data_IF_383623888570
#
_entry.id   IF_383623888570
#
_cell.length_a   1.000
_cell.length_b   1.000
_cell.length_c   1.000
_cell.angle_alpha   90.00
_cell.angle_beta   90.00
_cell.angle_gamma   90.00
#
_symmetry.space_group_name_H-M   'P 1'
#
loop_
_entity.id
_entity.type
_entity.pdbx_description
1 polymer ?
#
# COMPACT_ATOMS: atom_id res chain seq x y z
N UNK A 1 12.09 43.25 6.65
CA UNK A 1 10.49 44.19 6.63
C UNK A 1 9.61 43.67 6.21
N UNK A 2 8.35 43.21 7.04
CA UNK A 2 7.89 44.27 7.63
C UNK A 2 7.53 44.23 9.18
N UNK A 3 7.30 44.99 10.10
CA UNK A 3 6.51 46.51 9.54
C UNK A 3 4.91 46.27 11.12
N UNK A 4 5.77 46.77 12.07
CA UNK A 4 4.33 47.20 12.79
C UNK A 4 3.80 48.19 12.23
N UNK A 5 2.63 48.39 12.65
CA UNK A 5 1.75 49.04 12.38
C UNK A 5 0.11 49.05 13.20
N UNK A 6 0.46 50.11 14.66
CA UNK A 6 -1.01 49.77 15.39
C UNK A 6 -1.99 50.48 14.58
N UNK A 7 -3.39 50.32 15.38
CA UNK A 7 -4.20 51.43 15.61
C UNK A 7 -4.85 51.39 16.86
N UNK A 8 -4.91 51.88 17.59
CA UNK A 8 -5.45 52.52 18.50
C UNK A 8 -7.03 53.08 18.14
N UNK A 9 -8.24 52.51 19.33
CA UNK A 9 -9.62 53.06 19.67
C UNK A 9 -9.36 52.83 21.05
N UNK A 10 -9.25 53.76 21.37
CA UNK A 10 -9.88 54.12 23.31
C UNK A 10 -11.12 54.16 22.83
N UNK A 11 -11.67 53.23 23.24
CA UNK A 11 -13.22 53.75 23.39
C UNK A 11 -13.61 53.96 25.51
N UNK A 12 -13.96 54.77 25.69
CA UNK A 12 -14.46 55.28 26.90
C UNK A 12 -15.07 54.52 27.18
N UNK A 13 -14.83 53.27 28.18
CA UNK A 13 -16.00 52.83 29.29
C UNK A 13 -16.42 53.46 30.42
N UNK A 14 -17.68 54.22 30.54
CA UNK A 14 -17.92 54.73 31.78
C UNK A 14 -17.75 53.74 33.02
N UNK A 15 -17.21 54.15 34.08
CA UNK A 15 -17.21 53.65 35.25
C UNK A 15 -18.99 53.89 36.16
N UNK A 16 -19.21 52.71 35.37
CA UNK A 16 -20.07 52.01 36.78
C UNK A 16 -19.57 51.47 37.81
N UNK A 17 -20.21 52.38 38.93
CA UNK A 17 -20.26 52.00 40.52
C UNK A 17 -20.89 50.73 40.20
N UNK A 18 -20.62 49.66 40.61
CA UNK A 18 -20.73 48.38 41.06
C UNK A 18 -20.86 48.49 42.02
N UNK A 19 -21.98 48.43 43.05
CA UNK A 19 -21.88 47.95 44.41
C UNK A 19 -21.30 46.74 44.45
N UNK A 20 -20.70 46.41 45.52
CA UNK A 20 -19.76 45.12 45.41
C UNK A 20 -20.62 44.29 46.02
N UNK A 21 -21.19 43.30 44.69
CA UNK A 21 -21.93 41.75 45.21
C UNK A 21 -21.29 41.33 46.66
N UNK A 22 -21.81 40.98 47.28
CA UNK A 22 -21.95 40.26 48.48
C UNK A 22 -21.13 38.84 48.27
N UNK A 23 -20.03 38.36 48.70
CA UNK A 23 -19.23 37.32 48.17
C UNK A 23 -20.21 36.36 49.11
N UNK A 24 -21.60 36.03 48.45
CA UNK A 24 -21.69 34.73 48.98
C UNK A 24 -22.40 34.08 47.87
N UNK A 25 -21.83 33.40 47.00
CA UNK A 25 -21.79 32.06 46.39
C UNK A 25 -20.84 30.86 46.25
N UNK A 26 -20.74 30.64 47.24
CA UNK A 26 -20.38 28.71 47.55
C UNK A 26 -20.59 28.17 46.59
N UNK A 27 -19.54 27.97 45.15
CA UNK A 27 -20.28 26.92 44.43
C UNK A 27 -19.97 25.60 44.97
N UNK A 28 -21.03 25.18 45.74
CA UNK A 28 -21.13 23.79 45.98
C UNK A 28 -20.53 22.85 44.82
N UNK A 29 -19.45 22.30 44.57
CA UNK A 29 -19.27 21.33 44.28
C UNK A 29 -19.93 20.31 44.34
N UNK A 30 -21.13 20.02 43.80
CA UNK A 30 -21.46 18.23 44.40
C UNK A 30 -20.42 17.47 44.19
N UNK A 31 -19.93 16.96 45.23
CA UNK A 31 -19.02 15.70 44.98
C UNK A 31 -20.20 14.15 44.54
N UNK A 32 -19.77 13.74 42.92
CA UNK A 32 -20.39 12.78 42.62
C UNK A 32 -20.20 11.63 43.70
N UNK A 33 -21.23 11.13 43.68
CA UNK A 33 -21.90 9.22 44.02
C UNK A 33 -20.37 8.70 43.57
N UNK A 34 -20.17 7.29 44.10
CA UNK A 34 -18.81 6.45 44.00
C UNK A 34 -19.96 5.55 42.93
N UNK A 35 -21.22 5.58 42.97
CA UNK A 35 -22.13 5.18 42.00
C UNK A 35 -22.13 5.57 40.57
N UNK A 36 -21.60 7.13 40.59
CA UNK A 36 -21.44 7.73 39.45
C UNK A 36 -20.69 7.68 38.84
N UNK A 37 -19.01 8.27 39.43
CA UNK A 37 -18.25 7.30 39.15
C UNK A 37 -17.74 6.11 38.17
N UNK A 38 -18.57 5.35 39.00
CA UNK A 38 -18.73 3.84 38.41
C UNK A 38 -19.85 3.46 37.00
N UNK A 39 -20.64 4.73 37.17
CA UNK A 39 -21.06 4.87 35.22
C UNK A 39 -20.80 5.34 34.74
N UNK A 40 -19.73 6.53 34.90
CA UNK A 40 -19.17 7.45 34.14
C UNK A 40 -18.22 6.55 33.52
N UNK A 41 -17.01 5.84 34.81
CA UNK A 41 -16.11 5.16 33.95
C UNK A 41 -16.25 4.12 33.28
N UNK A 42 -17.60 3.59 33.45
CA UNK A 42 -18.08 2.52 32.26
C UNK A 42 -18.61 2.87 31.10
N UNK A 43 -19.10 4.25 31.25
CA UNK A 43 -19.16 5.54 29.92
C UNK A 43 -18.08 5.38 28.92
N UNK A 44 -16.91 5.25 29.60
CA UNK A 44 -15.94 5.74 28.82
C UNK A 44 -15.14 4.84 28.23
N UNK A 45 -15.01 3.30 28.96
CA UNK A 45 -14.50 2.18 28.92
C UNK A 45 -15.56 1.87 27.38
N UNK A 46 -16.58 1.45 27.52
CA UNK A 46 -17.45 1.47 26.48
C UNK A 46 -17.11 2.44 24.77
N UNK A 47 -16.85 3.56 25.10
CA UNK A 47 -16.74 4.27 24.30
C UNK A 47 -15.64 4.12 23.60
N UNK A 48 -14.45 3.91 24.28
CA UNK A 48 -13.11 3.45 23.67
C UNK A 48 -13.08 2.65 23.08
N UNK A 49 -13.72 1.16 23.79
CA UNK A 49 -14.00 0.06 23.28
C UNK A 49 -14.00 -0.05 21.84
N UNK A 50 -15.69 0.82 21.49
CA UNK A 50 -16.29 1.12 20.11
C UNK A 50 -15.50 2.00 19.28
N UNK A 51 -14.48 2.45 19.76
CA UNK A 51 -13.77 3.78 19.03
C UNK A 51 -12.78 2.53 18.35
N UNK A 52 -12.09 2.05 19.50
CA UNK A 52 -11.20 1.39 19.21
C UNK A 52 -11.07 0.22 17.77
N UNK A 53 -12.72 -0.32 17.93
CA UNK A 53 -13.37 -1.43 17.29
C UNK A 53 -13.61 -0.93 15.60
N UNK A 54 -13.77 0.42 15.69
CA UNK A 54 -13.88 1.36 14.52
C UNK A 54 -13.01 1.40 13.57
N UNK A 55 -11.70 1.77 14.54
CA UNK A 55 -10.50 1.82 14.06
C UNK A 55 -10.18 0.67 13.45
N UNK A 56 -10.15 -0.20 13.90
CA UNK A 56 -9.56 -1.60 13.62
C UNK A 56 -10.22 -1.77 12.36
N UNK A 57 -11.68 -1.91 12.30
CA UNK A 57 -12.38 -1.95 10.60
C UNK A 57 -11.93 -1.10 9.67
N UNK A 58 -11.31 0.17 9.88
CA UNK A 58 -10.86 0.72 8.96
C UNK A 58 -9.57 0.45 8.42
N UNK A 59 -8.74 -0.16 9.50
CA UNK A 59 -7.62 -0.60 9.61
C UNK A 59 -7.43 -1.85 8.50
N UNK A 60 -8.18 -3.15 8.82
CA UNK A 60 -8.83 -4.11 7.97
C UNK A 60 -8.77 -3.24 6.29
N UNK A 61 -10.16 -2.29 6.16
CA UNK A 61 -10.36 -1.95 5.09
C UNK A 61 -9.46 -1.30 4.28
N UNK A 62 -8.42 -0.50 5.28
CA UNK A 62 -7.08 0.04 4.52
C UNK A 62 -5.92 -0.88 3.90
N UNK A 63 -5.92 -2.02 4.81
CA UNK A 63 -5.24 -2.96 4.13
C UNK A 63 -5.26 -4.39 3.52
N UNK A 64 -6.46 -4.00 3.25
CA UNK A 64 -7.49 -4.86 1.78
C UNK A 64 -7.12 -4.29 1.12
N UNK A 65 -7.30 -2.88 0.60
CA UNK A 65 -6.82 -2.28 -0.59
C UNK A 65 -5.82 -1.96 -0.66
N UNK A 66 -4.78 -1.90 0.24
CA UNK A 66 -3.00 -1.92 0.28
C UNK A 66 -2.70 -3.70 -0.37
N UNK A 67 -3.16 -4.25 -0.62
CA UNK A 67 -3.01 -5.72 -0.70
C UNK A 67 -3.38 -5.71 -2.27
N UNK A 68 -4.47 -5.03 -2.33
CA UNK A 68 -5.15 -5.23 -3.84
C UNK A 68 -3.97 -4.32 -5.05
N UNK A 69 -3.69 -2.94 -4.54
CA UNK A 69 -2.32 -2.17 -4.71
C UNK A 69 -1.38 -3.00 -5.29
N UNK A 70 -0.90 -3.88 -3.65
CA UNK A 70 0.67 -4.35 -3.85
C UNK A 70 0.68 -5.63 -5.18
N UNK A 71 -0.34 -6.20 -5.48
CA UNK A 71 -0.64 -7.41 -6.51
C UNK A 71 -0.44 -6.73 -7.56
N UNK A 72 -1.14 -5.59 -8.38
CA UNK A 72 -1.25 -4.85 -8.98
C UNK A 72 0.29 -4.53 -9.51
N UNK A 73 0.83 -3.78 -8.30
CA UNK A 73 2.09 -3.50 -8.70
C UNK A 73 3.19 -4.53 -9.35
N UNK A 74 3.13 -5.74 -8.57
CA UNK A 74 3.60 -6.58 -8.82
C UNK A 74 3.34 -7.30 -10.49
N UNK A 75 2.58 -7.20 -10.63
CA UNK A 75 1.91 -7.34 -12.03
C UNK A 75 2.86 -6.67 -13.18
N UNK A 76 2.57 -5.27 -12.50
CA UNK A 76 3.62 -4.44 -13.23
C UNK A 76 5.17 -4.64 -13.67
N UNK A 77 5.57 -4.85 -12.48
CA UNK A 77 6.80 -5.11 -12.38
C UNK A 77 7.63 -6.36 -13.43
N UNK A 78 5.98 -7.62 -13.05
CA UNK A 78 6.85 -8.66 -14.22
C UNK A 78 6.44 -8.40 -15.60
N UNK A 79 5.46 -6.95 -15.92
CA UNK A 79 5.34 -7.00 -17.34
C UNK A 79 6.67 -6.13 -17.75
N UNK A 80 7.06 -5.15 -16.80
CA UNK A 80 8.43 -4.88 -17.24
C UNK A 80 9.70 -5.88 -17.25
N UNK A 81 9.43 -7.01 -16.57
CA UNK A 81 10.54 -7.76 -16.73
C UNK A 81 9.96 -8.63 -17.91
N UNK A 82 9.53 -8.33 -18.30
CA UNK A 82 9.35 -9.44 -19.82
C UNK A 82 10.12 -8.22 -20.96
N UNK A 83 9.33 -7.21 -20.88
CA UNK A 83 9.79 -6.11 -21.69
C UNK A 83 11.31 -5.78 -21.56
N UNK A 84 12.18 -6.05 -20.58
CA UNK A 84 13.60 -6.39 -20.73
C UNK A 84 14.01 -7.39 -21.51
N UNK A 85 13.40 -8.35 -20.88
CA UNK A 85 13.44 -9.64 -21.86
C UNK A 85 13.44 -9.43 -23.36
N UNK A 86 12.83 -9.35 -23.94
CA UNK A 86 12.36 -8.59 -25.39
C UNK A 86 13.53 -7.47 -25.87
N UNK A 87 13.90 -6.96 -24.59
CA UNK A 87 15.02 -5.90 -25.38
C UNK A 87 16.34 -6.45 -25.29
N UNK A 88 16.62 -7.33 -24.38
CA UNK A 88 18.09 -7.84 -24.52
C UNK A 88 18.11 -9.04 -25.61
N UNK A 89 16.86 -9.37 -25.98
CA UNK A 89 16.93 -10.61 -27.29
C UNK A 89 16.87 -9.98 -28.28
N UNK A 90 16.60 -8.76 -28.68
CA UNK A 90 16.75 -7.71 -29.18
C UNK A 90 18.21 -6.93 -29.57
N UNK A 91 18.53 -6.86 -29.02
CA UNK A 91 20.02 -6.47 -28.64
C UNK A 91 21.07 -7.76 -29.15
N UNK A 92 20.88 -8.58 -28.59
CA UNK A 92 21.69 -10.17 -28.93
C UNK A 92 21.40 -10.00 -30.73
N UNK A 93 20.20 -9.78 -31.54
CA UNK A 93 19.83 -9.54 -32.86
C UNK A 93 20.33 -8.41 -33.44
N UNK A 94 20.30 -7.23 -32.89
CA UNK A 94 21.44 -5.71 -33.14
C UNK A 94 22.54 -6.13 -33.17
N UNK A 95 23.56 -7.03 -32.17
CA UNK A 95 24.58 -7.07 -32.38
C UNK A 95 25.30 -7.80 -33.68
N UNK A 96 24.37 -9.12 -33.91
CA UNK A 96 24.62 -9.98 -34.59
C UNK A 96 24.53 -9.28 -36.30
N UNK A 97 23.55 -8.41 -36.56
CA UNK A 97 23.14 -7.73 -37.53
C UNK A 97 24.46 -7.24 -37.61
N UNK A 98 24.87 -6.58 -36.51
CA UNK A 98 26.12 -5.14 -37.08
C UNK A 98 27.43 -5.95 -37.11
N UNK A 99 27.57 -6.63 -36.38
CA UNK A 99 28.68 -7.45 -37.28
C UNK A 99 28.82 -8.46 -38.12
N UNK A 100 27.46 -8.67 -39.20
CA UNK A 100 27.69 -9.21 -40.72
C UNK A 100 27.80 -7.84 -41.37
N UNK A 101 27.89 -6.42 -40.70
CA UNK A 101 27.62 -5.24 -41.65
C UNK A 101 29.36 -4.81 -41.30
N UNK A 102 29.76 -5.11 -40.24
CA UNK A 102 31.38 -4.96 -40.47
C UNK A 102 31.82 -5.78 -41.08
N UNK A 103 31.81 -7.16 -41.45
CA UNK A 103 32.40 -7.85 -42.08
C UNK A 103 32.08 -8.08 -43.84
N UNK A 104 30.76 -7.37 -43.78
CA UNK A 104 30.99 -6.79 -45.18
C UNK A 104 31.53 -5.80 -45.13
N UNK A 105 31.58 -4.77 -45.22
CA UNK A 105 32.19 -3.61 -45.16
C UNK A 105 34.04 -4.06 -45.03
N UNK A 106 34.23 -5.00 -44.73
CA UNK A 106 35.44 -5.12 -44.23
C UNK A 106 35.74 -5.76 -45.80
N UNK A 107 35.13 -6.75 -46.32
CA UNK A 107 35.87 -8.03 -47.44
C UNK A 107 35.14 -6.85 -48.74
N UNK A 108 34.20 -6.34 -48.56
CA UNK A 108 34.69 -5.15 -50.14
C UNK A 108 35.27 -4.40 -50.22
N UNK A 109 36.33 -3.78 -49.69
CA UNK A 109 37.49 -3.14 -49.83
C UNK A 109 38.57 -4.15 -50.73
N UNK A 110 38.30 -5.39 -51.00
CA UNK A 110 39.33 -7.04 -51.35
C UNK A 110 38.37 -7.15 -52.57
N UNK A 111 37.30 -6.76 -52.69
CA UNK A 111 36.11 -8.02 -53.74
C UNK A 111 35.00 -6.87 -54.29
N UNK A 112 35.16 -6.61 -55.43
CA UNK A 112 34.41 -5.63 -55.80
C UNK A 112 32.53 -6.39 -55.90
N UNK A 113 31.90 -6.35 -55.15
CA UNK A 113 30.32 -6.23 -54.97
C UNK A 113 29.63 -6.49 -53.99
N UNK A 114 29.25 -4.96 -53.82
CA UNK A 114 28.52 -5.15 -52.69
C UNK A 114 26.68 -5.40 -52.80
N UNK A 115 26.65 -6.32 -53.44
CA UNK A 115 24.99 -6.46 -53.82
C UNK A 115 24.32 -7.80 -53.68
N UNK A 116 24.88 -8.40 -53.39
CA UNK A 116 24.36 -10.23 -53.05
C UNK A 116 24.45 -10.53 -51.79
N UNK A 117 24.39 -9.67 -50.70
CA UNK A 117 24.60 -10.92 -48.92
C UNK A 117 23.15 -9.76 -48.53
N UNK A 118 21.76 -9.72 -48.81
CA UNK A 118 20.64 -9.40 -47.87
C UNK A 118 20.22 -10.51 -47.65
N UNK A 119 20.80 -11.39 -46.74
CA UNK A 119 20.28 -12.89 -46.22
C UNK A 119 19.03 -12.75 -45.20
N UNK A 120 17.86 -12.28 -45.74
CA UNK A 120 16.58 -12.10 -44.93
C UNK A 120 16.85 -11.69 -43.34
N UNK A 121 16.46 -10.74 -43.78
CA UNK A 121 16.53 -10.19 -41.96
C UNK A 121 15.51 -11.35 -41.17
N UNK A 122 16.03 -11.31 -40.28
CA UNK A 122 15.33 -11.75 -38.52
C UNK A 122 14.84 -10.56 -38.43
N UNK A 123 13.36 -11.07 -38.40
CA UNK A 123 12.18 -10.16 -37.85
C UNK A 123 12.47 -10.08 -36.52
N UNK A 124 12.03 -8.91 -36.26
CA UNK A 124 11.58 -8.88 -34.38
C UNK A 124 11.26 -10.18 -33.95
N UNK A 125 11.26 -10.81 -32.89
CA UNK A 125 11.06 -11.78 -32.05
C UNK A 125 10.04 -11.07 -31.27
N UNK A 126 8.70 -11.02 -32.04
CA UNK A 126 7.04 -11.09 -30.85
C UNK A 126 6.99 -12.41 -30.42
N UNK A 127 7.54 -13.09 -30.10
CA UNK A 127 7.46 -14.24 -29.12
C UNK A 127 6.96 -13.37 -27.81
N UNK A 128 6.55 -12.99 -27.40
CA UNK A 128 6.03 -12.81 -25.67
C UNK A 128 6.21 -14.44 -25.22
N UNK A 129 7.26 -14.46 -24.06
CA UNK A 129 7.31 -15.14 -23.82
C UNK A 129 6.22 -15.45 -22.05
N UNK A 130 5.11 -16.05 -22.19
CA UNK A 130 4.31 -15.90 -21.02
C UNK A 130 4.85 -16.17 -20.11
N UNK A 131 5.64 -15.29 -19.14
CA UNK A 131 6.10 -15.37 -17.74
C UNK A 131 4.39 -15.96 -16.86
N UNK A 132 4.46 -17.13 -16.55
CA UNK A 132 2.64 -18.14 -16.02
C UNK A 132 2.98 -16.76 -14.63
N UNK A 133 1.74 -16.92 -14.69
CA UNK A 133 1.02 -16.14 -13.78
C UNK A 133 0.36 -17.23 -12.84
N UNK A 134 0.88 -18.76 -12.86
CA UNK A 134 0.08 -19.40 -11.99
C UNK A 134 0.36 -19.56 -10.40
N UNK A 135 1.34 -19.19 -10.45
CA UNK A 135 1.98 -19.85 -8.66
C UNK A 135 1.15 -18.34 -7.49
N UNK A 136 0.79 -17.30 -8.24
CA UNK A 136 0.64 -16.05 -7.27
C UNK A 136 -0.73 -16.06 -7.15
N UNK A 137 -0.95 -16.13 -8.08
CA UNK A 137 -3.17 -16.40 -8.76
C UNK A 137 -3.58 -17.50 -7.43
N UNK A 138 -2.99 -18.46 -7.21
CA UNK A 138 -3.74 -19.80 -6.92
C UNK A 138 -3.59 -19.11 -5.03
N UNK A 139 -2.26 -18.72 -4.82
CA UNK A 139 -2.47 -18.37 -3.25
C UNK A 139 -2.83 -17.53 -2.99
N UNK A 140 -3.04 -16.42 -3.59
CA UNK A 140 -3.89 -14.93 -3.52
C UNK A 140 -5.36 -15.38 -3.23
N UNK A 141 -5.74 -16.56 -4.42
CA UNK A 141 -7.19 -17.27 -3.85
C UNK A 141 -7.55 -17.51 -3.01
N UNK A 142 -6.01 -18.21 -1.87
CA UNK A 142 -6.31 -19.23 -0.99
C UNK A 142 -6.55 -18.22 0.58
N UNK A 143 -5.59 -17.20 0.35
CA UNK A 143 -5.59 -16.14 1.26
C UNK A 143 -7.11 -15.07 1.29
N UNK A 144 -7.27 -15.07 0.38
CA UNK A 144 -8.42 -14.29 0.43
C UNK A 144 -9.69 -15.24 0.90
N UNK A 145 -9.67 -16.33 0.61
CA UNK A 145 -10.87 -17.30 1.44
C UNK A 145 -10.28 -17.24 2.36
N UNK A 146 -9.65 -17.77 3.21
CA UNK A 146 -9.17 -17.39 4.52
C UNK A 146 -9.37 -15.91 5.36
N UNK A 147 -9.21 -14.85 4.55
CA UNK A 147 -9.88 -13.64 5.23
C UNK A 147 -10.89 -13.41 4.92
N UNK A 148 -12.17 -14.31 4.19
CA UNK A 148 -13.15 -14.20 4.18
C UNK A 148 -14.07 -14.87 5.50
N UNK A 149 -13.40 -15.88 5.66
CA UNK A 149 -14.11 -16.87 6.30
C UNK A 149 -13.48 -16.20 8.06
N UNK A 150 -12.33 -15.41 8.63
CA UNK A 150 -12.18 -14.57 9.66
C UNK A 150 -13.02 -13.35 9.89
N UNK A 151 -13.14 -13.01 8.67
CA UNK A 151 -14.05 -11.85 8.59
C UNK A 151 -15.56 -11.77 8.57
N UNK A 152 -16.22 -12.78 8.58
CA UNK A 152 -17.53 -14.04 8.67
C UNK A 152 -17.47 -14.05 10.27
N UNK A 153 -16.68 -14.59 11.41
CA UNK A 153 -16.32 -14.51 12.75
C UNK A 153 -15.98 -13.45 13.50
N UNK A 154 -15.65 -12.34 12.37
CA UNK A 154 -15.85 -10.94 13.23
C UNK A 154 -17.06 -10.52 13.28
N UNK A 155 -18.17 -10.68 12.32
CA UNK A 155 -19.14 -10.10 11.72
C UNK A 155 -20.54 -11.11 13.13
N UNK A 156 -19.84 -12.31 12.84
CA UNK A 156 -20.92 -12.97 14.01
C UNK A 156 -20.47 -12.30 15.81
N UNK A 157 -19.33 -11.86 15.58
CA UNK A 157 -19.35 -11.36 17.00
C UNK A 157 -19.81 -10.40 17.00
N UNK A 158 -20.17 -9.28 16.11
CA UNK A 158 -20.42 -8.07 16.31
C UNK A 158 -21.98 -8.28 16.92
N UNK A 159 -22.52 -9.11 15.49
CA UNK A 159 -24.10 -9.42 15.70
C UNK A 159 -23.95 -10.12 17.38
N UNK A 160 -23.50 -10.56 17.94
CA UNK A 160 -23.61 -11.46 19.65
C UNK A 160 -23.37 -9.55 20.28
N UNK A 161 -22.69 -9.32 20.22
CA UNK A 161 -22.45 -8.02 21.14
C UNK A 161 -23.77 -6.82 20.75
N UNK A 162 -24.00 -6.64 19.98
CA UNK A 162 -25.15 -5.85 19.47
C UNK A 162 -26.84 -6.75 20.01
N UNK A 163 -26.53 -7.62 20.09
CA UNK A 163 -27.92 -8.39 20.89
C UNK A 163 -27.50 -8.22 22.25
N UNK A 164 -26.14 -8.30 22.68
CA UNK A 164 -26.20 -7.51 24.53
C UNK A 164 -26.20 -6.59 24.83
N UNK A 165 -26.69 -5.40 23.83
CA UNK A 165 -26.58 -3.97 24.25
C UNK A 165 -27.89 -3.79 24.59
N UNK A 166 -28.98 -4.82 23.82
CA UNK A 166 -30.54 -4.23 24.46
C UNK A 166 -31.01 -5.94 25.05
N UNK A 167 -30.17 -6.42 25.96
CA UNK A 167 -30.46 -7.45 26.74
C UNK A 167 -31.42 -7.07 27.88
N UNK A 168 -32.84 -7.22 27.69
CA UNK A 168 -33.99 -6.41 28.67
C UNK A 168 -33.70 -7.74 30.21
N UNK A 169 -33.08 -8.45 30.20
CA UNK A 169 -33.18 -9.44 31.14
C UNK A 169 -31.52 -9.63 31.67
N UNK A 170 -30.82 -8.91 31.48
CA UNK A 170 -29.79 -8.31 32.44
C UNK A 170 -29.65 -7.05 33.10
N UNK A 171 -29.35 -6.97 34.20
CA UNK A 171 -29.13 -5.82 34.88
C UNK A 171 -27.79 -4.87 34.08
N UNK A 172 -28.11 -3.63 34.60
CA UNK A 172 -27.29 -2.64 34.41
C UNK A 172 -25.74 -3.25 33.91
N UNK A 173 -25.32 -4.10 35.00
CA UNK A 173 -23.66 -4.11 35.41
C UNK A 173 -23.34 -5.36 34.81
N UNK A 174 -23.88 -6.21 34.64
CA UNK A 174 -24.08 -7.55 34.01
C UNK A 174 -23.99 -7.81 32.45
N UNK A 175 -24.69 -6.35 31.89
CA UNK A 175 -25.42 -6.10 30.62
C UNK A 175 -23.60 -5.38 30.14
N UNK A 176 -23.46 -4.44 31.11
CA UNK A 176 -22.30 -3.55 30.88
C UNK A 176 -20.90 -4.66 30.58
N UNK A 177 -20.72 -5.25 31.74
CA UNK A 177 -20.02 -6.73 31.55
C UNK A 177 -19.80 -7.67 30.32
N UNK A 178 -20.99 -7.92 30.12
CA UNK A 178 -20.95 -8.67 28.66
C UNK A 178 -20.86 -8.27 27.53
N UNK A 179 -21.13 -6.74 27.36
CA UNK A 179 -21.34 -5.94 26.34
C UNK A 179 -19.62 -5.83 26.09
N UNK A 180 -18.81 -5.71 27.27
CA UNK A 180 -17.63 -5.51 27.10
C UNK A 180 -16.40 -6.54 26.68
N UNK A 181 -16.94 -7.40 27.06
CA UNK A 181 -16.19 -8.97 26.90
C UNK A 181 -16.34 -9.21 25.58
N UNK A 182 -17.65 -9.06 24.88
CA UNK A 182 -17.91 -9.56 23.74
C UNK A 182 -17.42 -8.40 23.05
N UNK A 183 -17.00 -6.79 22.88
CA UNK A 183 -16.11 -6.31 22.30
C UNK A 183 -14.84 -6.46 22.54
N UNK A 184 -14.42 -6.93 23.55
CA UNK A 184 -12.44 -7.32 23.42
C UNK A 184 -12.61 -8.94 22.55
N UNK A 185 -13.70 -9.50 22.17
CA UNK A 185 -14.06 -10.83 21.48
C UNK A 185 -13.64 -10.30 19.51
N UNK A 186 -14.64 -9.38 19.55
CA UNK A 186 -14.95 -8.36 18.54
C UNK A 186 -13.06 -7.75 18.05
N UNK A 187 -12.68 -7.42 18.80
CA UNK A 187 -11.32 -6.90 18.39
C UNK A 187 -9.97 -7.81 18.43
N UNK A 188 -10.38 -9.20 19.41
CA UNK A 188 -9.43 -10.15 19.12
C UNK A 188 -9.51 -10.47 17.77
N UNK A 189 -10.86 -11.18 17.22
CA UNK A 189 -10.87 -11.35 16.04
C UNK A 189 -10.68 -10.61 14.86
N UNK A 190 -10.52 -9.30 15.23
CA UNK A 190 -10.22 -7.92 13.96
C UNK A 190 -8.54 -7.66 13.56
N UNK A 191 -7.71 -8.32 15.46
CA UNK A 191 -6.68 -8.11 15.16
C UNK A 191 -6.03 -9.07 14.64
N UNK A 192 -6.21 -10.46 14.90
CA UNK A 192 -6.13 -11.67 13.86
C UNK A 192 -6.47 -11.41 12.09
N UNK A 193 -7.21 -10.64 12.29
CA UNK A 193 -7.30 -10.58 10.39
C UNK A 193 -6.08 -9.28 10.59
N UNK A 194 -6.18 -8.18 10.42
CA UNK A 194 -4.65 -7.43 10.55
C UNK A 194 -3.69 -7.91 10.69
N UNK A 195 -3.23 -9.11 11.44
CA UNK A 195 -2.03 -9.89 11.76
C UNK A 195 -1.80 -10.65 10.29
N UNK A 196 -3.04 -11.49 9.82
CA UNK A 196 -2.84 -11.94 8.54
C UNK A 196 -2.82 -10.83 7.32
N UNK A 197 -3.44 -9.85 7.40
CA UNK A 197 -2.97 -8.83 6.11
C UNK A 197 -1.51 -8.00 5.99
N UNK A 198 -0.87 -7.94 7.40
CA UNK A 198 0.39 -7.71 7.79
C UNK A 198 1.66 -8.69 6.90
N UNK A 199 0.94 -9.94 7.34
CA UNK A 199 1.81 -11.52 6.96
C UNK A 199 1.82 -11.14 5.17
N UNK A 200 1.06 -10.98 4.74
CA UNK A 200 0.39 -11.25 3.19
C UNK A 200 0.74 -10.14 2.67
N UNK A 201 1.05 -8.92 3.04
CA UNK A 201 1.51 -7.85 2.49
C UNK A 201 3.34 -7.83 2.77
N UNK A 202 3.81 -8.15 3.63
CA UNK A 202 5.10 -8.89 4.09
C UNK A 202 5.48 -9.47 2.97
N UNK A 203 4.90 -10.72 3.26
CA UNK A 203 5.17 -12.32 2.06
C UNK A 203 4.87 -11.16 0.40
N UNK A 204 4.27 -10.53 -0.08
CA UNK A 204 3.97 -10.28 -1.07
C UNK A 204 5.08 -9.03 -1.42
N UNK A 205 5.30 -8.21 -0.67
CA UNK A 205 7.12 -7.37 -0.75
C UNK A 205 8.26 -8.06 -0.81
N UNK A 206 8.27 -8.83 -0.05
CA UNK A 206 9.31 -9.68 -0.30
C UNK A 206 9.41 -10.23 -1.59
N UNK A 207 8.29 -11.16 -2.13
CA UNK A 207 8.62 -12.01 -3.18
C UNK A 207 8.57 -11.39 -4.38
N UNK A 208 8.18 -9.51 -4.18
CA UNK A 208 8.54 -8.44 -5.53
C UNK A 208 10.02 -8.43 -5.50
N UNK A 209 10.37 -8.12 -4.05
CA UNK A 209 11.65 -7.79 -3.89
C UNK A 209 12.83 -8.48 -4.86
N UNK A 210 12.45 -9.95 -4.28
CA UNK A 210 13.40 -11.22 -4.66
C UNK A 210 13.44 -11.27 -6.30
N UNK A 211 12.12 -11.54 -6.27
CA UNK A 211 11.43 -12.14 -7.56
C UNK A 211 11.77 -11.71 -8.88
N UNK A 212 11.40 -10.04 -8.34
CA UNK A 212 11.13 -9.08 -9.62
C UNK A 212 12.35 -8.05 -10.01
N UNK A 213 11.98 -7.41 -8.77
CA UNK A 213 12.32 -5.93 -9.02
C UNK A 213 14.30 -6.09 -9.31
N UNK A 214 15.31 -7.14 -7.70
CA UNK A 214 16.58 -7.59 -8.14
C UNK A 214 17.14 -8.42 -9.49
N UNK A 215 16.33 -9.28 -10.49
CA UNK A 215 16.33 -9.66 -11.49
C UNK A 215 16.13 -8.13 -12.50
N UNK A 216 15.33 -7.67 -12.65
CA UNK A 216 15.14 -6.37 -12.94
C UNK A 216 16.32 -5.36 -13.45
N UNK A 217 15.99 -4.93 -12.03
CA UNK A 217 17.71 -3.90 -11.58
C UNK A 217 18.88 -4.64 -12.37
N UNK A 218 19.08 -5.53 -12.45
CA UNK A 218 20.97 -6.10 -13.04
C UNK A 218 19.92 -6.57 -14.77
N UNK A 219 19.02 -7.07 -14.86
CA UNK A 219 18.53 -6.64 -16.48
C UNK A 219 19.10 -5.64 -17.51
N UNK A 220 18.30 -4.34 -16.67
CA UNK A 220 18.13 -2.78 -16.91
C UNK A 220 19.96 -2.52 -17.25
N UNK A 221 20.57 -2.75 -16.16
CA UNK A 221 22.23 -2.77 -16.32
C UNK A 221 22.86 -3.30 -17.68
N UNK A 222 22.87 -4.60 -17.60
CA UNK A 222 23.62 -5.31 -18.42
C UNK A 222 22.55 -4.92 -19.82
N UNK A 223 21.29 -4.95 -20.63
CA UNK A 223 20.84 -3.97 -21.59
C UNK A 223 21.35 -2.85 -21.41
N UNK A 224 21.66 -1.73 -21.09
CA UNK A 224 21.77 -0.28 -20.88
C UNK A 224 23.65 -0.54 -21.44
N UNK A 225 24.13 -1.15 -20.99
CA UNK A 225 25.75 -1.47 -21.03
C UNK A 225 25.76 -2.08 -22.67
N UNK A 226 24.83 -2.76 -23.30
CA UNK A 226 24.79 -3.61 -24.73
C UNK A 226 24.22 -2.55 -25.35
N UNK A 227 23.55 -1.87 -25.01
CA UNK A 227 22.64 -0.66 -25.91
C UNK A 227 23.48 0.62 -26.54
N UNK A 228 24.59 0.76 -25.07
CA UNK A 228 25.65 1.52 -25.48
C UNK A 228 26.80 1.62 -26.38
N UNK A 229 26.82 0.18 -26.00
CA UNK A 229 28.38 -0.79 -27.03
C UNK A 229 27.66 -0.90 -28.43
N UNK A 230 26.25 -0.88 -28.79
CA UNK A 230 26.05 -1.13 -29.78
C UNK A 230 25.93 0.19 -30.82
N UNK A 231 25.63 0.89 -30.15
CA UNK A 231 25.34 2.89 -30.63
C UNK A 231 26.75 3.12 -30.60
N UNK A 232 27.94 2.71 -30.10
CA UNK A 232 29.17 3.19 -30.24
C UNK A 232 29.68 2.52 -31.70
N UNK A 233 29.47 1.54 -31.88
CA UNK A 233 29.91 0.27 -32.49
C UNK A 233 29.04 0.71 -33.98
N UNK A 234 27.62 1.02 -34.09
CA UNK A 234 26.97 2.01 -35.45
C UNK A 234 27.99 3.36 -35.54
N UNK A 235 28.10 4.03 -34.92
CA UNK A 235 28.84 5.07 -35.11
C UNK A 235 29.94 5.25 -35.78
N UNK A 236 31.06 4.09 -35.26
CA UNK A 236 32.05 3.97 -35.67
C UNK A 236 31.96 3.41 -37.33
N UNK A 237 31.03 2.75 -37.90
CA UNK A 237 30.68 2.21 -39.13
C UNK A 237 30.37 3.51 -40.14
N UNK A 238 29.65 4.16 -39.18
CA UNK A 238 29.05 5.41 -40.42
C UNK A 238 29.98 6.36 -40.31
N UNK A 239 31.22 6.49 -39.55
CA UNK A 239 32.15 7.49 -39.64
C UNK A 239 33.53 6.92 -40.46
N UNK A 240 33.45 5.95 -40.74
CA UNK A 240 34.33 5.05 -41.94
C UNK A 240 34.42 5.33 -43.19
#
# INVERSE_FOLDING_TARGET
MPGASGRNKREQIGIVDHEPLEEDEEYQTAELTTEDKIRNARGDITNTQDNTTDMLDDIIGQGAETNKKLYAQGEQLRRARNDMQDIKENNEIAQEQLEKMELCCCVAIFISCCCCCCAKEKKPVTKRKDVGLGAGEEERRKNERERVQKLRKVNEAKRRADGLKNAEDLDEKERFEAVADAQLDIMNAQLDVVGDLIKVQKEELDRQKKDVLNPLDKEIDVNRAQIKALDRRGKNLLNR
#
